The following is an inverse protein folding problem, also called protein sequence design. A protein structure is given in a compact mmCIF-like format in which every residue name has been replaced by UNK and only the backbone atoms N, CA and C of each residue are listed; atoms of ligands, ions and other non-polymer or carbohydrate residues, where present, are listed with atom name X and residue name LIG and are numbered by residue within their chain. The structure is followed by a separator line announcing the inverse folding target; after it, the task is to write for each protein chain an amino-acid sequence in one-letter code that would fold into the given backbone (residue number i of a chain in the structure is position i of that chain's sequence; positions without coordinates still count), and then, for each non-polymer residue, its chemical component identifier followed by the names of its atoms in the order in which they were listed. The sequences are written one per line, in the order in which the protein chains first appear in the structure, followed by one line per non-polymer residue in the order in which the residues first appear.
data_IF_946458698019
#
_entry.id   IF_946458698019
#
_cell.length_a   1.000
_cell.length_b   1.000
_cell.length_c   1.000
_cell.angle_alpha   90.00
_cell.angle_beta   90.00
_cell.angle_gamma   90.00
#
_symmetry.space_group_name_H-M   'P 1'
#
loop_
_entity.id
_entity.type
_entity.pdbx_description
1 polymer ?
#
# COMPACT_ATOMS: atom_id res chain seq x y z
N UNK A 1 -16.03 50.18 7.59
CA UNK A 1 -16.80 48.97 7.44
C UNK A 1 -15.09 48.40 7.88
N UNK A 2 -15.23 47.19 8.24
CA UNK A 2 -14.31 46.57 8.57
C UNK A 2 -14.04 45.26 7.43
N UNK A 3 -12.91 45.70 7.32
CA UNK A 3 -12.35 44.57 6.13
C UNK A 3 -10.89 43.73 6.86
N UNK A 4 -11.66 42.45 6.75
CA UNK A 4 -10.34 41.29 6.75
C UNK A 4 -9.50 41.16 6.13
N UNK A 5 -8.19 41.20 6.44
CA UNK A 5 -6.84 41.34 5.94
C UNK A 5 -6.58 40.20 5.66
N UNK A 6 -7.34 39.00 6.27
CA UNK A 6 -6.52 37.62 6.77
C UNK A 6 -6.76 37.04 5.85
N UNK A 7 -6.16 36.00 5.29
CA UNK A 7 -6.05 35.46 4.42
C UNK A 7 -6.39 33.69 4.45
N UNK A 8 -7.70 33.56 4.19
CA UNK A 8 -8.32 32.18 4.38
C UNK A 8 -7.50 30.78 4.27
N UNK A 9 -7.05 29.49 5.08
CA UNK A 9 -6.76 28.22 4.93
C UNK A 9 -7.34 27.61 4.13
N UNK A 10 -6.57 27.32 2.69
CA UNK A 10 -7.21 26.25 1.94
C UNK A 10 -7.44 25.25 2.29
N UNK A 11 -8.51 24.48 1.84
CA UNK A 11 -9.49 22.91 2.27
C UNK A 11 -8.38 22.04 1.53
N UNK A 12 -8.02 21.14 2.17
CA UNK A 12 -7.66 19.85 1.94
C UNK A 12 -8.39 18.81 0.91
N UNK A 13 -8.43 18.39 0.48
CA UNK A 13 -9.00 17.34 -0.44
C UNK A 13 -9.61 15.72 0.65
N UNK A 14 -8.39 15.55 1.43
CA UNK A 14 -8.91 14.23 2.25
C UNK A 14 -8.38 14.66 3.78
N UNK A 15 -8.99 14.91 4.66
CA UNK A 15 -8.66 14.70 6.42
C UNK A 15 -7.52 13.81 6.46
N UNK A 16 -6.53 13.59 7.53
CA UNK A 16 -5.77 13.05 8.30
C UNK A 16 -6.12 12.04 8.52
N UNK A 17 -5.96 10.73 8.48
CA UNK A 17 -5.90 9.40 8.90
C UNK A 17 -4.82 8.51 8.74
N UNK A 18 -5.06 7.08 8.77
CA UNK A 18 -4.95 5.91 8.13
C UNK A 18 -5.17 5.63 6.41
N UNK A 19 -4.42 5.86 5.63
CA UNK A 19 -4.96 4.79 4.69
C UNK A 19 -4.24 3.56 3.51
N UNK A 20 -4.86 3.12 3.33
CA UNK A 20 -4.21 1.29 2.56
C UNK A 20 -3.74 1.60 0.89
N UNK A 21 -3.79 2.69 0.38
CA UNK A 21 -3.82 3.29 -0.71
C UNK A 21 -2.93 4.11 -0.75
N UNK A 22 -2.21 4.75 -2.16
CA UNK A 22 -1.24 6.05 -2.33
C UNK A 22 -2.63 7.31 -2.68
N UNK A 23 -1.89 8.53 -1.66
CA UNK A 23 -3.10 9.44 -1.86
C UNK A 23 -2.32 10.13 -2.86
N UNK A 24 -3.55 11.32 -3.40
CA UNK A 24 -3.47 12.73 -4.07
C UNK A 24 -3.65 13.55 -3.39
N UNK A 25 -3.15 14.71 -2.80
CA UNK A 25 -4.08 15.87 -2.34
C UNK A 25 -4.00 17.02 -3.18
N UNK A 26 -5.49 17.59 -2.82
CA UNK A 26 -5.54 18.74 -3.60
C UNK A 26 -6.08 19.70 -2.57
N UNK A 27 -5.25 21.49 -3.08
CA UNK A 27 -6.10 22.55 -2.24
C UNK A 27 -7.24 22.41 -3.10
N UNK A 28 -8.00 23.21 -2.38
CA UNK A 28 -9.14 24.07 -2.63
C UNK A 28 -9.23 25.37 -1.88
N UNK A 29 -10.29 26.60 -2.79
CA UNK A 29 -10.27 28.05 -2.09
C UNK A 29 -9.42 28.31 -1.44
N UNK A 30 -7.75 28.19 -2.71
CA UNK A 30 -7.04 28.98 -2.78
C UNK A 30 -7.25 30.70 -3.13
N UNK A 31 -6.33 31.33 -2.25
CA UNK A 31 -6.60 32.83 -2.56
C UNK A 31 -6.58 33.17 -3.89
N UNK A 32 -7.19 33.91 -4.73
CA UNK A 32 -7.03 34.89 -6.11
C UNK A 32 -5.92 35.21 -5.85
N UNK A 33 -4.92 34.59 -7.11
CA UNK A 33 -3.74 35.50 -7.32
C UNK A 33 -2.86 34.54 -6.26
N UNK A 34 -2.97 34.08 -5.24
CA UNK A 34 -2.22 33.52 -4.27
C UNK A 34 -1.93 32.43 -4.06
N UNK A 35 -1.11 31.91 -3.51
CA UNK A 35 0.25 30.83 -3.54
C UNK A 35 -0.17 30.06 -2.40
N UNK A 36 0.06 28.61 -2.48
CA UNK A 36 0.04 27.63 -1.28
C UNK A 36 1.80 27.09 -1.40
N UNK A 37 2.07 27.00 0.14
CA UNK A 37 3.54 26.29 0.54
C UNK A 37 2.89 25.29 1.42
N UNK A 38 3.61 24.48 0.93
CA UNK A 38 3.73 22.83 1.93
C UNK A 38 4.83 22.30 2.31
N UNK A 39 5.08 21.48 3.79
CA UNK A 39 5.86 20.72 3.93
C UNK A 39 5.00 19.40 4.57
N UNK A 40 6.09 18.41 4.62
CA UNK A 40 5.11 16.70 4.68
C UNK A 40 5.82 16.30 6.10
N UNK A 41 6.93 16.76 6.69
CA UNK A 41 7.30 16.52 8.01
C UNK A 41 7.16 17.08 8.87
N UNK A 42 6.58 18.24 9.11
CA UNK A 42 5.91 18.91 10.47
C UNK A 42 6.37 19.96 10.71
N UNK A 43 7.29 20.69 9.59
CA UNK A 43 7.89 21.79 10.12
C UNK A 43 7.04 23.26 9.52
N UNK A 44 7.45 24.31 9.76
CA UNK A 44 6.63 25.26 9.38
C UNK A 44 7.01 25.56 8.38
N UNK A 45 5.45 26.06 7.21
CA UNK A 45 6.12 26.10 5.85
C UNK A 45 5.73 27.72 5.94
N UNK A 46 6.78 27.82 5.09
CA UNK A 46 7.12 29.23 4.30
C UNK A 46 6.68 29.44 2.61
N UNK A 47 7.33 30.58 2.48
CA UNK A 47 7.82 30.85 1.29
C UNK A 47 8.37 30.07 0.45
N UNK A 48 10.01 29.48 1.43
CA UNK A 48 10.76 28.95 1.17
C UNK A 48 10.82 27.28 0.91
N UNK A 49 9.62 26.87 1.09
CA UNK A 49 8.74 25.62 1.54
C UNK A 49 8.43 24.90 -0.05
N UNK A 50 8.05 23.55 -0.42
CA UNK A 50 7.61 23.15 -1.58
C UNK A 50 6.51 24.29 -1.43
N UNK A 51 6.55 24.97 -2.96
CA UNK A 51 5.11 25.55 -3.56
C UNK A 51 4.44 24.26 -4.45
N UNK A 52 2.96 24.66 -4.16
CA UNK A 52 1.79 23.83 -4.19
C UNK A 52 1.57 24.12 -5.78
N UNK A 53 1.96 23.10 -6.75
CA UNK A 53 1.54 23.80 -8.45
C UNK A 53 1.25 22.35 -9.25
N UNK A 54 0.66 21.43 -7.97
CA UNK A 54 -0.77 20.64 -8.58
C UNK A 54 -0.84 19.75 -7.64
N UNK A 55 -1.16 18.16 -7.75
CA UNK A 55 -1.50 17.18 -6.91
C UNK A 55 -0.38 16.94 -5.94
N UNK A 56 -0.31 16.71 -4.70
CA UNK A 56 0.37 16.71 -3.60
C UNK A 56 0.56 14.78 -3.67
N UNK A 57 1.34 13.91 -3.94
CA UNK A 57 1.40 12.66 -3.84
C UNK A 57 2.08 12.28 -2.94
N UNK A 58 1.45 11.14 -1.95
CA UNK A 58 2.07 10.74 -0.95
C UNK A 58 1.84 9.05 -1.55
N UNK A 59 3.28 8.53 -1.79
CA UNK A 59 3.24 7.24 -2.55
C UNK A 59 3.71 5.78 -1.24
N UNK A 60 4.79 6.45 -0.83
CA UNK A 60 5.50 5.50 -0.01
C UNK A 60 4.51 5.09 1.37
N UNK A 61 4.86 4.20 1.81
CA UNK A 61 4.69 3.52 3.50
C UNK A 61 5.02 4.75 4.34
N UNK A 62 4.81 5.12 5.56
CA UNK A 62 4.96 6.02 6.29
C UNK A 62 4.00 6.79 6.64
N UNK A 63 4.55 7.94 7.83
CA UNK A 63 3.95 9.30 8.52
C UNK A 63 4.18 10.30 7.86
N UNK A 64 2.94 10.89 7.24
CA UNK A 64 3.73 12.30 7.20
C UNK A 64 2.71 13.40 7.65
N UNK A 65 3.38 14.65 7.62
CA UNK A 65 2.79 15.45 8.69
C UNK A 65 2.41 16.93 7.73
N UNK A 66 2.07 16.66 7.47
CA UNK A 66 1.14 17.81 6.31
C UNK A 66 1.25 19.34 6.95
N UNK A 67 1.78 19.96 6.67
CA UNK A 67 1.67 21.34 6.96
C UNK A 67 1.33 22.34 5.89
N UNK A 68 0.58 23.48 5.89
CA UNK A 68 0.20 24.19 4.75
C UNK A 68 0.32 25.50 5.16
N UNK A 69 -0.01 26.99 4.59
CA UNK A 69 -0.10 28.11 4.67
C UNK A 69 -0.45 28.56 3.13
N UNK A 70 -1.25 29.27 2.95
CA UNK A 70 -1.63 30.10 1.79
C UNK A 70 -0.87 31.63 2.03
N UNK A 71 -0.81 32.37 0.73
CA UNK A 71 -0.15 33.72 0.67
C UNK A 71 -1.32 34.28 -0.39
N UNK A 72 -1.75 35.23 -0.07
CA UNK A 72 -2.74 35.93 -1.14
C UNK A 72 -1.85 37.42 -1.62
N UNK A 73 -2.79 37.76 -2.65
CA UNK A 73 -1.79 38.72 -4.03
C UNK A 73 -1.27 39.63 -3.17
N UNK A 74 -1.09 39.40 -1.63
CA UNK A 74 -1.12 41.16 -1.11
C UNK A 74 0.52 40.40 -0.08
N UNK A 75 0.88 39.02 -0.10
CA UNK A 75 1.83 37.91 0.76
C UNK A 75 0.85 38.23 2.11
N UNK A 76 0.44 38.15 2.26
CA UNK A 76 -0.60 38.06 3.68
C UNK A 76 -0.92 36.43 4.05
N UNK A 77 0.13 36.28 4.85
CA UNK A 77 -0.31 34.36 5.18
C UNK A 77 -1.80 34.21 5.68
N UNK A 78 -2.00 32.71 5.71
CA UNK A 78 -3.49 32.32 6.16
C UNK A 78 -2.65 31.55 7.48
N UNK A 79 -3.09 31.21 8.23
CA UNK A 79 -3.33 30.53 9.42
C UNK A 79 -2.66 28.88 8.92
N UNK A 80 -1.84 28.49 9.75
CA UNK A 80 -1.48 27.48 9.22
C UNK A 80 -1.95 25.83 9.11
N UNK A 81 -2.35 25.44 8.31
CA UNK A 81 -3.03 24.15 8.32
C UNK A 81 -2.34 22.80 8.80
N UNK A 82 -2.87 22.05 9.00
CA UNK A 82 -2.25 20.51 9.74
C UNK A 82 -2.37 19.48 9.58
N UNK A 83 -2.82 18.39 8.85
CA UNK A 83 -2.90 17.02 8.54
C UNK A 83 -2.02 16.29 8.92
N UNK A 84 -2.26 14.94 9.35
CA UNK A 84 -1.25 13.79 9.49
C UNK A 84 -1.90 12.69 9.06
N UNK A 85 -1.04 12.23 7.89
CA UNK A 85 -1.74 11.15 7.26
C UNK A 85 -0.22 9.67 7.50
N UNK A 86 -1.23 8.55 7.58
CA UNK A 86 -0.58 7.00 7.86
C UNK A 86 -0.75 6.85 6.59
N UNK A 87 0.52 6.00 5.91
CA UNK A 87 -0.06 5.34 4.52
C UNK A 87 0.70 4.00 4.73
N UNK A 88 0.08 2.96 4.71
CA UNK A 88 0.25 1.33 5.65
C UNK A 88 -0.58 0.86 4.69
N UNK A 89 0.18 0.56 3.60
CA UNK A 89 -0.44 -0.92 2.75
C UNK A 89 -1.14 -2.27 3.35
N UNK A 90 -2.14 -2.66 2.86
CA UNK A 90 -2.49 -4.35 3.54
C UNK A 90 -1.23 -5.22 2.80
N UNK A 91 -1.34 -6.38 3.88
CA UNK A 91 -0.74 -7.46 3.42
C UNK A 91 -1.89 -7.68 2.01
N UNK A 92 -1.16 -9.07 0.44
CA UNK A 92 -2.42 -9.40 0.02
C UNK A 92 -3.43 -10.55 0.70
N UNK A 93 -4.15 -10.70 0.17
CA UNK A 93 -4.96 -12.72 0.07
C UNK A 93 -3.60 -13.55 0.24
N UNK A 94 -3.98 -14.87 1.03
CA UNK A 94 -3.25 -15.64 0.87
C UNK A 94 -3.25 -16.56 -0.95
N UNK A 95 -2.63 -17.31 -1.46
CA UNK A 95 -2.79 -17.46 -2.74
C UNK A 95 -3.82 -18.98 -2.18
N UNK A 96 -4.74 -19.44 -3.47
CA UNK A 96 -5.74 -20.55 -3.43
C UNK A 96 -4.81 -21.55 -3.74
N UNK A 97 -4.57 -22.97 -2.90
CA UNK A 97 -4.63 -24.35 -3.44
C UNK A 97 -5.35 -24.98 -3.40
N UNK A 98 -5.17 -26.22 -4.81
CA UNK A 98 -6.38 -26.83 -4.87
C UNK A 98 -5.15 -27.93 -5.47
N UNK A 99 -5.64 -29.54 -5.10
CA UNK A 99 -6.08 -30.24 -4.58
C UNK A 99 -6.82 -29.78 -3.29
N UNK A 100 -7.31 -29.92 -2.05
CA UNK A 100 -7.70 -29.81 -0.74
C UNK A 100 -6.82 -31.09 0.00
N UNK A 101 -6.77 -30.61 0.92
CA UNK A 101 -5.37 -31.60 1.68
C UNK A 101 -6.19 -32.79 1.93
N UNK A 102 -5.42 -34.10 1.54
CA UNK A 102 -5.90 -35.58 1.80
C UNK A 102 -5.11 -36.44 1.36
N UNK A 103 -5.88 -37.87 0.89
CA UNK A 103 -5.16 -38.88 0.25
C UNK A 103 -5.28 -39.07 -0.71
N UNK A 104 -4.48 -39.07 -1.19
CA UNK A 104 -4.90 -39.21 -3.48
C UNK A 104 -4.30 -40.47 -3.32
N UNK A 105 -4.89 -41.38 -4.47
CA UNK A 105 -4.38 -42.52 -4.79
C UNK A 105 -3.55 -42.57 -6.15
N UNK A 106 -3.36 -41.22 -6.97
CA UNK A 106 -3.02 -40.80 -7.87
C UNK A 106 -2.43 -39.37 -8.04
N UNK A 107 -1.16 -39.53 -8.50
CA UNK A 107 -0.16 -37.77 -8.79
C UNK A 107 -1.43 -36.97 -9.34
N UNK A 108 -1.97 -36.23 -8.80
CA UNK A 108 -2.50 -35.15 -8.73
C UNK A 108 -1.98 -34.11 -8.34
N UNK A 109 -2.39 -32.62 -9.77
CA UNK A 109 -1.23 -31.77 -10.47
C UNK A 109 -2.03 -31.09 -9.10
N UNK A 110 -1.03 -30.08 -8.42
CA UNK A 110 -0.82 -29.41 -7.55
C UNK A 110 -1.21 -28.02 -7.96
N UNK A 111 -2.02 -26.92 -7.85
CA UNK A 111 -2.68 -25.73 -8.76
C UNK A 111 -2.88 -24.93 -7.48
N UNK A 112 -1.78 -23.66 -7.88
CA UNK A 112 -2.01 -22.70 -7.36
C UNK A 112 -2.51 -21.30 -7.88
N UNK A 113 -3.77 -20.56 -7.12
CA UNK A 113 -4.13 -19.55 -7.97
C UNK A 113 -3.45 -18.28 -7.17
N UNK A 114 -2.93 -17.29 -7.72
CA UNK A 114 -2.67 -15.85 -7.38
C UNK A 114 -3.44 -14.96 -7.24
N UNK A 115 -3.22 -14.18 -6.15
CA UNK A 115 -4.01 -13.13 -5.87
C UNK A 115 -3.53 -12.14 -7.32
N UNK A 116 -4.64 -11.21 -7.55
CA UNK A 116 -4.05 -9.90 -8.63
C UNK A 116 -2.86 -9.51 -8.59
N UNK A 117 -1.97 -9.60 -9.46
CA UNK A 117 -0.44 -8.85 -9.47
C UNK A 117 0.12 -9.37 -8.16
N UNK A 118 0.36 -10.86 -8.00
CA UNK A 118 0.77 -11.11 -6.90
C UNK A 118 1.74 -12.16 -7.74
N UNK A 119 3.29 -12.34 -7.03
CA UNK A 119 3.67 -13.18 -7.55
C UNK A 119 3.65 -15.15 -6.18
N UNK A 120 3.94 -15.75 -6.92
CA UNK A 120 3.88 -16.65 -5.57
C UNK A 120 4.87 -17.82 -5.69
N UNK A 121 5.16 -17.70 -4.33
CA UNK A 121 6.45 -18.81 -3.99
C UNK A 121 5.48 -19.56 -2.81
N UNK A 122 6.50 -20.81 -3.51
CA UNK A 122 6.52 -22.12 -2.80
C UNK A 122 7.17 -22.90 -2.01
N UNK A 123 6.86 -24.01 -1.35
CA UNK A 123 7.82 -25.18 -0.64
C UNK A 123 6.99 -26.32 0.01
N UNK A 124 8.21 -27.48 -0.21
CA UNK A 124 7.62 -28.47 0.79
C UNK A 124 7.90 -28.70 1.71
N UNK A 125 7.22 -29.25 2.55
CA UNK A 125 7.95 -29.61 4.11
C UNK A 125 8.50 -28.41 4.68
N UNK A 126 8.63 -27.17 4.56
CA UNK A 126 9.39 -26.24 5.25
C UNK A 126 8.47 -25.00 4.63
N UNK A 127 8.61 -23.74 5.52
CA UNK A 127 7.79 -22.80 5.12
C UNK A 127 8.82 -21.85 4.11
N UNK A 128 7.56 -21.30 2.89
CA UNK A 128 8.20 -20.27 1.68
C UNK A 128 8.72 -19.22 2.34
N UNK A 129 9.68 -18.75 2.15
CA UNK A 129 10.19 -17.74 1.61
C UNK A 129 10.39 -16.66 0.59
N UNK A 130 10.82 -15.49 0.53
CA UNK A 130 11.15 -14.59 -0.91
C UNK A 130 12.26 -15.44 -1.38
N UNK A 131 12.97 -16.33 -0.84
CA UNK A 131 14.24 -17.09 -1.98
C UNK A 131 13.48 -18.60 -1.83
N UNK A 132 12.47 -18.62 -2.13
CA UNK A 132 11.72 -20.02 -2.81
C UNK A 132 11.21 -20.40 -3.84
N UNK A 133 11.09 -21.57 -4.68
CA UNK A 133 10.77 -21.47 -5.69
C UNK A 133 10.08 -20.68 -6.20
N UNK A 134 9.57 -20.33 -7.15
CA UNK A 134 8.03 -19.72 -7.38
C UNK A 134 7.74 -20.33 -8.71
N UNK A 135 5.85 -19.83 -8.45
CA UNK A 135 5.14 -20.66 -8.73
C UNK A 135 4.84 -20.53 -10.30
N UNK A 136 5.28 -21.26 -11.39
CA UNK A 136 4.94 -20.89 -12.82
C UNK A 136 4.06 -21.43 -13.59
N UNK A 137 3.80 -23.16 -13.09
CA UNK A 137 3.20 -24.33 -13.67
C UNK A 137 2.53 -24.89 -12.90
N UNK A 138 1.60 -25.71 -13.23
CA UNK A 138 0.88 -26.73 -12.17
C UNK A 138 1.85 -27.92 -11.77
N UNK A 139 2.12 -28.48 -10.46
CA UNK A 139 3.58 -29.19 -9.72
C UNK A 139 2.67 -30.19 -10.01
N UNK A 140 3.45 -31.70 -9.70
CA UNK A 140 2.97 -32.94 -9.45
C UNK A 140 3.47 -33.12 -7.95
N UNK A 141 2.26 -34.07 -7.69
CA UNK A 141 2.46 -34.42 -6.12
C UNK A 141 3.41 -35.37 -5.85
N UNK A 142 4.17 -34.91 -5.11
CA UNK A 142 5.27 -35.62 -4.75
C UNK A 142 4.74 -37.09 -3.93
N UNK A 143 5.22 -38.53 -3.86
CA UNK A 143 5.05 -39.52 -3.27
C UNK A 143 5.73 -39.13 -1.94
N UNK A 144 5.09 -40.16 -0.71
CA UNK A 144 4.71 -39.19 0.23
C UNK A 144 3.88 -38.41 1.48
N UNK A 145 3.65 -38.50 2.40
CA UNK A 145 3.57 -37.46 2.77
C UNK A 145 4.07 -35.68 2.98
N UNK A 146 3.54 -34.96 2.92
CA UNK A 146 4.30 -33.68 2.17
C UNK A 146 3.25 -32.39 3.04
N UNK A 147 3.90 -31.27 3.36
CA UNK A 147 2.82 -30.57 3.37
C UNK A 147 3.48 -29.48 2.66
N UNK A 148 2.37 -28.97 1.37
CA UNK A 148 2.63 -27.90 0.69
C UNK A 148 2.24 -26.53 0.90
N UNK A 149 3.40 -25.41 1.00
CA UNK A 149 2.99 -23.90 1.56
C UNK A 149 3.19 -22.98 0.66
N UNK A 150 2.05 -22.39 0.39
CA UNK A 150 2.71 -20.72 -0.65
C UNK A 150 2.29 -19.50 -0.28
N UNK A 151 3.03 -18.89 -0.88
CA UNK A 151 2.84 -17.12 -0.51
C UNK A 151 2.88 -16.54 -1.03
N UNK A 152 2.04 -15.23 -1.43
CA UNK A 152 1.99 -14.52 -2.44
C UNK A 152 2.69 -12.84 -2.04
N UNK A 153 3.17 -12.79 -3.28
CA UNK A 153 4.32 -11.30 -3.01
C UNK A 153 3.11 -10.50 -3.87
N UNK A 154 3.34 -9.05 -3.17
CA UNK A 154 2.44 -8.10 -4.25
C UNK A 154 3.82 -7.61 -4.99
N UNK A 155 3.85 -6.24 -5.63
CA UNK A 155 4.18 -5.58 -6.37
C UNK A 155 5.01 -4.93 -5.16
N UNK A 156 4.78 -4.53 -4.47
CA UNK A 156 5.35 -3.52 -2.98
C UNK A 156 5.92 -4.84 -2.32
N UNK A 157 5.86 -5.66 -2.57
CA UNK A 157 7.15 -6.90 -1.93
C UNK A 157 6.34 -7.41 -0.69
N UNK A 158 5.16 -6.51 0.12
CA UNK A 158 3.88 -7.41 0.85
C UNK A 158 3.83 -8.81 0.85
N UNK A 159 3.74 -9.63 1.78
CA UNK A 159 3.61 -11.06 1.73
C UNK A 159 2.66 -11.18 2.56
N UNK A 160 1.55 -12.54 1.79
CA UNK A 160 0.44 -12.42 2.20
C UNK A 160 0.80 -13.56 3.65
N UNK A 161 -0.35 -14.04 4.30
CA UNK A 161 0.05 -15.10 4.73
C UNK A 161 0.13 -16.48 4.37
N UNK A 162 0.59 -17.61 4.49
CA UNK A 162 1.33 -18.43 4.47
C UNK A 162 -0.33 -19.41 4.44
N UNK A 163 -0.63 -20.22 2.86
CA UNK A 163 -1.14 -21.09 2.38
C UNK A 163 -0.76 -22.36 2.53
N UNK A 164 -1.48 -23.35 3.36
CA UNK A 164 -0.71 -24.99 3.32
C UNK A 164 -2.13 -25.69 3.16
N UNK A 165 -2.01 -27.25 2.58
CA UNK A 165 -2.45 -28.31 2.85
C UNK A 165 -1.10 -29.18 2.62
N UNK A 166 -1.53 -30.34 3.55
CA UNK A 166 -1.25 -32.06 3.56
C UNK A 166 -1.64 -32.92 2.29
N UNK A 167 -0.44 -33.41 1.92
CA UNK A 167 -0.90 -34.64 0.36
C UNK A 167 -0.19 -35.66 1.18
N UNK A 168 -1.06 -36.57 0.97
CA UNK A 168 -0.80 -38.12 1.12
C UNK A 168 -0.76 -38.80 0.07
N UNK A 169 -0.06 -39.19 -0.70
CA UNK A 169 -0.07 -39.60 -2.18
C UNK A 169 1.30 -41.13 -1.94
N UNK A 170 0.58 -42.06 -2.38
CA UNK A 170 1.33 -43.20 -2.90
C UNK A 170 1.08 -44.07 -3.81
N UNK A 171 2.17 -43.71 -5.05
CA UNK A 171 1.72 -44.70 -5.72
C UNK A 171 1.92 -46.41 -5.73
N UNK A 172 1.48 -47.17 -6.49
CA UNK A 172 2.09 -48.16 -6.88
C UNK A 172 3.14 -48.36 -7.08
#
# INVERSE_FOLDING_TARGET
TYHSYVCQIPEISKEGGTYAEVLSLTFTDIPQNGEVYYTLNGSQPDKNSTKYEGAVSLEEEGTYVLRYVAYNQKSIPSQVGEQEYVIQFGIPDKPKIAPVSGRYETSTSIIVTSPEGCTVYYAFDQEPTLESEKYTEPLSMPEGEHTFSAIAVDKRGKVSAVASEVYVYYGE
#
